data_IF_559345980740
#
_entry.id   IF_559345980740
#
_cell.length_a   1.000
_cell.length_b   1.000
_cell.length_c   1.000
_cell.angle_alpha   90.00
_cell.angle_beta   90.00
_cell.angle_gamma   90.00
#
_symmetry.space_group_name_H-M   'P 1'
#
loop_
_entity.id
_entity.type
_entity.pdbx_description
1 polymer ?
#
# COMPACT_ATOMS: atom_id res chain seq x y z
N UNK A 1 20.76 43.93 -2.25
CA UNK A 1 20.37 43.12 -3.55
C UNK A 1 20.10 41.68 -3.64
N UNK A 2 18.63 42.02 -3.73
CA UNK A 2 17.86 41.03 -3.53
C UNK A 2 17.51 40.82 -4.99
N UNK A 3 17.96 39.26 -5.58
CA UNK A 3 17.37 38.57 -6.67
C UNK A 3 16.01 37.91 -6.26
N UNK A 4 14.89 38.27 -5.87
CA UNK A 4 13.94 37.01 -6.54
C UNK A 4 13.86 36.27 -7.46
N UNK A 5 14.13 35.10 -7.62
CA UNK A 5 14.08 34.01 -8.89
C UNK A 5 12.52 33.86 -8.54
N UNK A 6 11.27 34.22 -9.73
CA UNK A 6 10.43 33.86 -10.01
C UNK A 6 10.24 33.02 -10.64
N UNK A 7 9.92 31.40 -9.62
CA UNK A 7 9.25 30.40 -10.54
C UNK A 7 8.05 30.97 -11.17
N UNK A 8 8.03 31.11 -12.56
CA UNK A 8 6.93 31.14 -13.64
C UNK A 8 6.77 29.41 -13.57
N UNK A 9 5.90 29.55 -12.66
CA UNK A 9 4.72 28.09 -13.00
C UNK A 9 4.29 28.43 -14.01
N UNK A 10 4.20 27.14 -15.67
CA UNK A 10 3.75 27.50 -16.50
C UNK A 10 2.52 26.18 -16.24
N UNK A 11 1.29 27.10 -15.89
CA UNK A 11 0.26 26.47 -16.22
C UNK A 11 0.15 26.46 -17.54
N UNK A 12 0.73 25.81 -18.78
CA UNK A 12 0.14 25.44 -19.43
C UNK A 12 -0.81 25.15 -19.40
N UNK A 13 -2.30 26.02 -20.25
CA UNK A 13 -3.60 25.27 -20.32
C UNK A 13 -3.68 23.82 -21.21
N UNK A 14 -3.94 23.27 -20.93
CA UNK A 14 -3.64 21.69 -21.87
C UNK A 14 -5.43 22.22 -22.24
N UNK A 15 -4.80 22.59 -23.76
CA UNK A 15 -6.03 22.77 -24.53
C UNK A 15 -6.75 20.96 -24.89
N UNK A 16 -7.63 21.02 -24.50
CA UNK A 16 -8.81 20.01 -24.88
C UNK A 16 -9.21 19.58 -26.62
N UNK A 17 -7.92 19.53 -26.76
CA UNK A 17 -7.67 18.75 -28.67
C UNK A 17 -8.20 17.24 -28.35
N UNK A 18 -9.62 17.47 -28.88
CA UNK A 18 -10.76 16.49 -28.45
C UNK A 18 -9.83 14.83 -29.92
N UNK A 19 -9.36 15.63 -30.74
CA UNK A 19 -9.17 14.93 -32.02
C UNK A 19 -7.92 14.29 -32.00
N UNK A 20 -7.15 14.24 -30.92
CA UNK A 20 -5.59 13.53 -30.98
C UNK A 20 -5.75 12.16 -30.92
N UNK A 21 -5.30 11.29 -32.35
CA UNK A 21 -5.52 9.99 -32.04
C UNK A 21 -3.98 9.70 -31.79
N UNK A 22 -3.64 9.25 -30.86
CA UNK A 22 -2.74 8.59 -29.78
C UNK A 22 -1.37 8.10 -30.83
N UNK A 23 -0.19 8.56 -31.09
CA UNK A 23 0.70 8.04 -32.06
C UNK A 23 1.13 6.15 -31.57
N UNK A 24 1.54 5.27 -32.28
CA UNK A 24 1.84 4.20 -32.03
C UNK A 24 3.23 4.22 -30.80
N UNK A 25 3.66 5.28 -30.45
CA UNK A 25 4.84 5.71 -29.93
C UNK A 25 4.39 5.69 -28.31
N UNK A 26 3.11 6.65 -28.23
CA UNK A 26 2.08 7.01 -26.85
C UNK A 26 1.02 5.40 -26.25
N UNK A 27 0.79 4.99 -27.47
CA UNK A 27 -0.09 3.49 -26.72
C UNK A 27 1.17 2.70 -26.10
N UNK A 28 2.06 2.41 -26.89
CA UNK A 28 3.27 1.59 -26.55
C UNK A 28 3.81 2.26 -24.71
N UNK A 29 3.72 3.63 -24.68
CA UNK A 29 4.18 3.69 -23.36
C UNK A 29 2.82 3.74 -22.44
N UNK A 30 1.71 4.01 -22.69
CA UNK A 30 0.54 3.43 -21.78
C UNK A 30 0.55 2.13 -21.43
N UNK A 31 0.98 1.17 -22.73
CA UNK A 31 0.88 -0.33 -22.44
C UNK A 31 1.86 -0.59 -21.52
N UNK A 32 3.23 0.01 -21.36
CA UNK A 32 4.21 0.13 -20.50
C UNK A 32 4.09 0.21 -19.12
N UNK A 33 3.23 1.61 -18.68
CA UNK A 33 2.65 2.56 -17.51
C UNK A 33 1.74 0.87 -17.25
N UNK A 34 0.68 0.75 -17.52
CA UNK A 34 -0.39 -0.14 -17.02
C UNK A 34 0.38 -1.69 -17.00
N UNK A 35 1.34 -2.07 -17.26
CA UNK A 35 2.11 -3.32 -17.38
C UNK A 35 3.23 -3.17 -15.53
N UNK A 36 3.92 -1.80 -15.75
CA UNK A 36 4.66 -1.75 -14.86
C UNK A 36 3.87 -1.26 -13.51
N UNK A 37 2.47 -0.30 -13.68
CA UNK A 37 1.82 -0.08 -11.90
C UNK A 37 1.36 -1.59 -11.74
N UNK A 38 0.95 -2.49 -12.67
CA UNK A 38 0.24 -3.72 -12.01
C UNK A 38 1.71 -4.60 -11.29
N UNK A 39 2.62 -4.70 -12.16
CA UNK A 39 3.65 -5.41 -11.15
C UNK A 39 3.70 -4.85 -9.72
N UNK A 40 4.78 -3.42 -9.49
CA UNK A 40 4.49 -2.86 -8.77
C UNK A 40 3.27 -2.96 -7.35
N UNK A 41 1.92 -3.45 -7.99
CA UNK A 41 0.79 -3.11 -6.87
C UNK A 41 1.12 -5.01 -6.90
N UNK A 42 1.70 -5.60 -7.54
CA UNK A 42 1.78 -6.88 -6.97
C UNK A 42 2.62 -7.67 -5.76
N UNK A 43 3.82 -6.87 -5.98
CA UNK A 43 5.33 -6.60 -5.78
C UNK A 43 4.92 -6.15 -4.15
N UNK A 44 3.99 -4.70 -3.81
CA UNK A 44 3.68 -4.34 -2.80
C UNK A 44 3.00 -5.21 -2.00
N UNK A 45 1.92 -5.95 -2.76
CA UNK A 45 0.92 -7.02 -2.15
C UNK A 45 1.87 -8.31 -1.60
N UNK A 46 2.87 -8.68 -2.46
CA UNK A 46 3.67 -9.50 -1.93
C UNK A 46 4.34 -9.51 -0.38
N UNK A 47 5.29 -8.08 -0.61
CA UNK A 47 6.08 -7.88 0.55
C UNK A 47 5.29 -7.70 2.01
N UNK A 48 3.74 -6.67 1.30
CA UNK A 48 2.91 -6.89 2.57
C UNK A 48 2.69 -8.23 3.47
N UNK A 49 2.50 -9.04 2.29
CA UNK A 49 1.97 -10.52 3.10
C UNK A 49 3.24 -10.86 4.16
N UNK A 50 3.88 -11.05 3.58
CA UNK A 50 5.34 -11.49 3.68
C UNK A 50 5.70 -10.75 5.13
N UNK A 51 5.64 -9.49 5.13
CA UNK A 51 5.95 -8.63 6.69
C UNK A 51 4.82 -8.78 7.49
N UNK A 52 3.34 -8.56 6.96
CA UNK A 52 1.97 -9.67 8.21
C UNK A 52 2.33 -10.58 8.57
N UNK A 53 3.09 -11.62 7.94
CA UNK A 53 3.53 -12.99 8.79
C UNK A 53 4.30 -13.17 9.39
N UNK A 54 5.22 -12.24 9.18
CA UNK A 54 6.44 -11.93 10.26
C UNK A 54 6.00 -11.50 11.37
N UNK A 55 5.26 -10.24 11.75
CA UNK A 55 4.52 -9.26 12.58
C UNK A 55 3.53 -10.28 13.01
N UNK A 56 2.72 -11.25 12.55
CA UNK A 56 1.92 -11.81 13.51
C UNK A 56 2.89 -12.74 14.36
N UNK A 57 3.62 -13.91 13.67
CA UNK A 57 4.48 -14.99 14.63
C UNK A 57 5.46 -13.85 15.40
N UNK A 58 5.84 -13.18 15.08
CA UNK A 58 6.29 -12.17 16.43
C UNK A 58 4.95 -12.02 17.42
N UNK A 59 4.11 -11.28 17.33
CA UNK A 59 3.52 -10.72 18.24
C UNK A 59 2.66 -12.27 18.86
N UNK A 60 2.58 -12.98 18.36
CA UNK A 60 2.12 -14.66 19.20
C UNK A 60 2.88 -14.99 19.79
N UNK A 61 4.52 -14.61 19.69
CA UNK A 61 5.46 -15.15 20.22
C UNK A 61 6.01 -14.35 21.66
N UNK A 62 6.07 -13.16 21.07
CA UNK A 62 5.65 -12.35 22.41
C UNK A 62 4.60 -12.19 23.64
N UNK A 63 3.31 -13.03 22.78
CA UNK A 63 1.72 -13.24 24.11
C UNK A 63 2.45 -14.55 24.57
N UNK A 64 2.96 -15.50 24.19
CA UNK A 64 3.13 -16.51 24.71
C UNK A 64 4.23 -17.01 25.62
N UNK A 65 5.09 -15.14 25.35
CA UNK A 65 6.56 -15.27 26.84
C UNK A 65 5.55 -14.16 28.11
N UNK A 66 4.93 -13.37 27.62
CA UNK A 66 3.98 -12.83 29.05
C UNK A 66 3.51 -14.09 29.92
N UNK A 67 4.54 -14.14 31.30
CA UNK A 67 3.60 -14.60 32.10
C UNK A 67 2.44 -14.44 32.70
N UNK A 68 1.64 -15.54 33.14
CA UNK A 68 0.65 -15.00 33.43
C UNK A 68 0.44 -14.65 34.76
N UNK A 69 1.33 -14.24 35.58
CA UNK A 69 1.44 -14.08 36.76
C UNK A 69 1.79 -12.34 37.35
N UNK A 70 2.46 -11.94 36.33
CA UNK A 70 2.88 -10.74 37.24
C UNK A 70 2.81 -9.50 35.46
N UNK A 71 2.31 -8.69 35.93
CA UNK A 71 1.70 -7.65 34.91
C UNK A 71 3.13 -6.54 35.40
N UNK A 72 4.30 -6.65 34.46
CA UNK A 72 5.33 -5.41 35.16
C UNK A 72 5.20 -4.26 35.28
N UNK A 73 5.32 -3.62 36.94
CA UNK A 73 4.91 -2.45 36.97
C UNK A 73 5.50 -1.45 36.74
N UNK A 74 5.45 -0.46 36.28
CA UNK A 74 5.97 0.73 35.84
C UNK A 74 6.60 0.84 34.95
N UNK A 75 7.96 1.50 34.43
CA UNK A 75 8.25 1.70 33.17
C UNK A 75 8.70 0.32 32.16
N UNK A 76 9.31 -0.91 32.95
CA UNK A 76 8.76 -2.19 31.89
C UNK A 76 8.39 -2.08 31.01
N UNK A 77 7.00 -2.22 31.82
CA UNK A 77 5.10 -2.46 31.07
C UNK A 77 5.18 -1.64 29.70
N UNK A 78 5.24 -0.28 30.46
CA UNK A 78 5.28 0.95 29.42
C UNK A 78 5.75 0.66 28.61
N UNK A 79 7.10 0.26 28.20
CA UNK A 79 8.10 -0.17 27.53
C UNK A 79 7.51 -1.40 26.21
N UNK A 80 7.06 -2.29 27.02
CA UNK A 80 6.44 -3.50 26.57
C UNK A 80 4.90 -3.09 25.73
N UNK A 81 4.15 -2.64 26.33
CA UNK A 81 3.06 -2.24 25.62
C UNK A 81 3.33 -1.00 24.12
N UNK A 82 4.72 -0.11 24.20
CA UNK A 82 4.93 0.37 23.26
C UNK A 82 5.10 -0.78 22.04
N UNK A 83 6.08 -1.69 22.49
CA UNK A 83 7.07 -2.53 21.62
C UNK A 83 5.69 -3.49 20.77
N UNK A 84 4.55 -4.04 21.75
CA UNK A 84 3.57 -4.46 21.07
C UNK A 84 2.68 -3.73 20.39
N UNK A 85 2.31 -2.48 20.93
CA UNK A 85 1.70 -1.27 19.92
C UNK A 85 2.16 -1.19 18.46
N UNK A 86 3.79 -1.02 18.54
CA UNK A 86 4.23 -0.96 17.48
C UNK A 86 4.21 -2.09 16.45
N UNK A 87 4.31 -2.95 16.90
CA UNK A 87 4.42 -4.15 16.15
C UNK A 87 2.38 -4.76 15.51
N UNK A 88 1.89 -4.31 16.54
CA UNK A 88 0.12 -4.61 15.80
C UNK A 88 0.27 -3.16 15.24
N UNK A 89 0.45 -2.37 15.28
CA UNK A 89 -0.04 -1.01 14.55
C UNK A 89 0.87 -1.43 13.04
N UNK A 90 1.48 -2.01 12.86
CA UNK A 90 2.61 -2.29 11.32
C UNK A 90 1.93 -3.54 10.62
N UNK A 91 1.70 -4.08 11.72
CA UNK A 91 0.68 -5.42 11.20
C UNK A 91 -0.82 -5.01 10.69
N UNK A 92 -1.35 -4.11 11.24
CA UNK A 92 -2.76 -3.35 10.97
C UNK A 92 -2.60 -2.85 9.56
N UNK A 93 -1.35 -1.91 9.47
CA UNK A 93 -0.83 -1.19 8.00
C UNK A 93 -0.49 -2.36 7.13
N UNK A 94 -0.21 -3.09 7.75
CA UNK A 94 0.71 -4.12 6.48
C UNK A 94 -0.80 -5.16 5.62
N UNK A 95 -1.70 -5.26 7.09
CA UNK A 95 -3.00 -5.69 6.35
C UNK A 95 -3.79 -5.09 5.33
N UNK A 96 -3.82 -3.66 5.80
CA UNK A 96 -4.29 -2.84 4.78
C UNK A 96 -3.90 -2.10 3.84
N UNK A 97 -2.31 -3.05 3.37
CA UNK A 97 -1.72 -3.41 1.79
C UNK A 97 -2.75 -3.91 0.47
N UNK A 98 -2.64 -5.35 1.82
CA UNK A 98 -2.95 -6.27 0.88
C UNK A 98 -4.89 -6.32 1.08
N UNK A 99 -5.44 -5.41 1.50
CA UNK A 99 -7.09 -5.48 1.20
C UNK A 99 -6.96 -4.83 -0.01
N UNK A 100 -8.35 -5.58 -0.70
CA UNK A 100 -8.72 -5.05 -2.15
C UNK A 100 -9.72 -4.19 -1.76
N UNK A 101 -9.46 -3.00 -2.31
CA UNK A 101 -10.26 -1.66 -2.11
C UNK A 101 -11.16 -1.81 -3.53
N UNK A 102 -11.96 -2.30 -3.50
CA UNK A 102 -13.41 -2.36 -4.55
C UNK A 102 -13.98 -0.42 -4.81
N UNK A 103 -13.36 -0.01 -4.34
CA UNK A 103 -14.14 1.66 -4.45
C UNK A 103 -14.12 1.75 -6.00
N UNK A 104 -15.18 1.21 -6.65
CA UNK A 104 -15.65 1.15 -7.95
C UNK A 104 -16.02 2.56 -7.84
N UNK A 105 -15.50 3.81 -8.96
CA UNK A 105 -16.74 4.88 -9.06
C UNK A 105 -17.69 4.74 -9.84
N UNK A 106 -19.06 4.82 -9.57
CA UNK A 106 -19.83 4.57 -10.94
C UNK A 106 -19.63 5.44 -12.24
N UNK A 107 -19.14 5.07 -13.27
CA UNK A 107 -18.55 5.87 -14.70
C UNK A 107 -17.58 5.35 -15.26
N UNK A 108 -17.98 4.44 -16.55
CA UNK A 108 -17.67 4.17 -17.42
C UNK A 108 -16.28 3.86 -17.52
N UNK A 109 -15.45 3.29 -17.13
CA UNK A 109 -14.48 2.50 -17.49
C UNK A 109 -14.39 1.51 -17.95
N UNK A 110 -14.49 0.95 -19.78
CA UNK A 110 -14.63 -0.53 -20.23
C UNK A 110 -14.03 -1.11 -19.67
N UNK A 111 -12.37 -0.91 -19.56
CA UNK A 111 -11.25 -1.43 -18.95
C UNK A 111 -11.15 -2.24 -17.86
N UNK A 112 -12.06 -1.59 -16.80
CA UNK A 112 -12.43 -1.89 -15.54
C UNK A 112 -12.77 -3.45 -15.05
N UNK A 113 -12.18 -4.69 -14.57
CA UNK A 113 -12.72 -5.48 -14.65
C UNK A 113 -14.33 -5.50 -13.86
N UNK A 114 -14.38 -4.89 -12.88
CA UNK A 114 -15.76 -4.79 -12.32
C UNK A 114 -16.80 -3.95 -13.40
N UNK A 115 -16.06 -3.48 -14.41
CA UNK A 115 -17.83 -2.82 -15.55
C UNK A 115 -17.53 -4.26 -16.14
N UNK A 116 -16.45 -4.82 -16.70
CA UNK A 116 -16.28 -5.87 -17.30
C UNK A 116 -17.90 -6.99 -16.79
N UNK A 117 -16.81 -7.84 -15.47
CA UNK A 117 -18.15 -8.21 -14.88
C UNK A 117 -19.73 -8.02 -14.86
N UNK A 118 -19.87 -6.88 -15.14
CA UNK A 118 -21.15 -6.92 -14.85
C UNK A 118 -22.32 -6.80 -16.22
N UNK A 119 -21.14 -7.14 -17.28
CA UNK A 119 -21.90 -8.02 -18.69
C UNK A 119 -22.23 -8.80 -18.20
N UNK A 120 -23.82 -9.62 -18.88
CA UNK A 120 -24.28 -11.05 -18.37
C UNK A 120 -23.79 -11.85 -19.70
N UNK A 121 -23.48 -11.09 -20.46
CA UNK A 121 -22.43 -11.91 -21.90
C UNK A 121 -21.50 -11.27 -22.44
N UNK A 122 -20.40 -12.11 -23.03
CA UNK A 122 -19.56 -11.76 -23.39
C UNK A 122 -19.79 -10.92 -24.63
N UNK A 123 -20.65 -11.19 -25.62
CA UNK A 123 -21.17 -10.41 -27.12
C UNK A 123 -21.61 -9.41 -26.54
N UNK A 124 -22.16 -8.62 -25.56
CA UNK A 124 -22.41 -7.54 -25.37
C UNK A 124 -21.17 -6.70 -24.79
N UNK A 125 -20.33 -7.01 -23.94
CA UNK A 125 -19.11 -6.65 -23.69
C UNK A 125 -18.03 -6.46 -24.87
N UNK A 126 -18.28 -6.80 -25.93
CA UNK A 126 -17.57 -6.81 -27.04
C UNK A 126 -17.63 -5.93 -28.10
N UNK A 127 -19.53 -6.16 -28.28
CA UNK A 127 -19.88 -4.90 -29.17
C UNK A 127 -19.87 -3.45 -28.77
N UNK A 128 -19.55 -3.26 -27.00
CA UNK A 128 -19.52 -2.46 -26.81
C UNK A 128 -18.16 -1.96 -27.19
N UNK A 129 -16.96 -2.54 -26.63
CA UNK A 129 -15.44 -2.17 -27.21
C UNK A 129 -15.17 -1.77 -28.50
N UNK A 130 -16.12 -2.77 -29.34
CA UNK A 130 -16.02 -2.18 -30.85
C UNK A 130 -16.47 -0.89 -31.72
N UNK A 131 -17.36 -0.95 -30.84
CA UNK A 131 -17.97 0.48 -31.20
C UNK A 131 -17.51 1.54 -30.39
N UNK A 132 -16.64 1.50 -29.51
CA UNK A 132 -16.01 2.74 -28.93
C UNK A 132 -14.42 2.61 -29.90
N UNK A 133 -14.60 4.37 -29.72
CA UNK A 133 -13.56 5.05 -31.00
C UNK A 133 -12.34 4.89 -30.20
N UNK A 134 -11.14 4.53 -31.10
CA UNK A 134 -9.72 4.37 -30.85
C UNK A 134 -9.47 5.34 -29.68
N UNK A 135 -9.97 6.73 -29.99
CA UNK A 135 -9.50 7.81 -29.08
C UNK A 135 -9.93 7.60 -27.53
N UNK A 136 -11.25 7.68 -27.49
CA UNK A 136 -12.07 7.07 -26.35
C UNK A 136 -11.29 6.02 -25.55
N UNK A 137 -10.77 4.74 -26.04
CA UNK A 137 -10.36 3.90 -25.65
C UNK A 137 -8.82 4.30 -25.37
N UNK A 138 -7.95 5.10 -26.08
CA UNK A 138 -6.38 4.95 -25.54
C UNK A 138 -6.87 6.65 -24.27
N UNK A 139 -8.28 7.29 -24.32
CA UNK A 139 -8.25 7.85 -22.85
C UNK A 139 -8.58 7.47 -21.69
N UNK A 140 -9.90 6.09 -21.87
CA UNK A 140 -9.87 5.14 -20.71
C UNK A 140 -9.03 4.79 -20.60
N UNK A 141 -7.99 3.95 -21.15
CA UNK A 141 -6.98 3.53 -20.87
C UNK A 141 -5.58 4.47 -19.81
N UNK A 142 -5.39 5.42 -20.08
CA UNK A 142 -4.75 6.45 -19.80
C UNK A 142 -5.61 6.68 -18.25
N UNK A 143 -6.58 7.05 -17.96
CA UNK A 143 -7.35 7.39 -16.51
C UNK A 143 -7.31 6.10 -15.73
N UNK A 144 -7.27 4.81 -16.30
CA UNK A 144 -7.47 3.41 -15.94
C UNK A 144 -5.58 3.09 -15.20
N UNK A 145 -4.70 3.64 -16.20
CA UNK A 145 -3.14 3.64 -15.62
C UNK A 145 -2.94 4.34 -14.32
N UNK A 146 -3.55 6.08 -14.60
CA UNK A 146 -3.58 7.15 -13.66
C UNK A 146 -3.72 6.33 -12.27
N UNK A 147 -5.33 5.91 -12.58
CA UNK A 147 -6.15 5.58 -11.17
C UNK A 147 -5.30 4.19 -10.39
N UNK A 148 -4.25 3.32 -11.11
CA UNK A 148 -3.80 2.37 -10.93
C UNK A 148 -1.70 2.92 -10.35
N UNK A 149 -1.77 4.06 -10.48
CA UNK A 149 -0.66 4.52 -10.42
C UNK A 149 -1.08 5.40 -8.89
N UNK A 150 -2.17 5.56 -9.00
CA UNK A 150 -2.62 6.24 -7.57
C UNK A 150 -2.69 5.55 -6.50
N UNK A 151 -3.55 4.00 -6.95
CA UNK A 151 -3.34 2.90 -6.03
C UNK A 151 -2.16 2.65 -5.29
N UNK A 152 -1.07 2.11 -6.60
CA UNK A 152 0.36 1.80 -6.23
C UNK A 152 0.81 2.86 -4.88
N UNK A 153 0.83 3.83 -6.02
CA UNK A 153 1.70 5.01 -4.58
C UNK A 153 1.28 5.12 -3.33
N UNK A 154 -0.07 4.97 -3.03
CA UNK A 154 -0.92 4.71 -1.43
C UNK A 154 -0.44 3.37 -1.28
N UNK A 155 -0.68 2.35 -1.44
CA UNK A 155 -0.18 1.24 -1.37
C UNK A 155 1.67 1.03 -0.85
N UNK A 156 2.32 1.88 -1.18
CA UNK A 156 3.68 2.04 -1.00
C UNK A 156 3.84 2.99 0.27
N UNK A 157 3.38 4.04 0.32
CA UNK A 157 3.53 4.37 1.52
C UNK A 157 2.84 4.18 2.51
N UNK A 158 1.79 3.15 2.71
CA UNK A 158 1.14 2.45 4.31
C UNK A 158 2.52 0.95 3.65
N UNK A 159 2.99 0.59 3.18
CA UNK A 159 3.92 -0.42 3.33
C UNK A 159 5.60 0.48 4.13
N UNK A 160 5.32 1.44 3.51
CA UNK A 160 6.73 2.55 4.39
C UNK A 160 6.34 2.69 5.51
N UNK A 161 5.51 3.16 5.63
CA UNK A 161 5.32 3.88 7.30
C UNK A 161 4.88 1.98 8.24
N UNK A 162 4.54 0.75 7.70
CA UNK A 162 4.55 0.01 8.45
C UNK A 162 6.10 -0.93 8.64
N UNK A 163 6.70 -0.69 7.39
CA UNK A 163 8.25 -0.79 8.04
C UNK A 163 8.55 -0.35 9.09
N UNK A 164 8.45 1.12 9.27
CA UNK A 164 9.72 2.01 10.26
C UNK A 164 8.55 2.35 11.51
N UNK A 165 7.22 1.20 11.65
CA UNK A 165 7.06 1.22 12.60
C UNK A 165 7.57 0.04 13.31
N UNK A 166 7.31 -1.04 12.18
CA UNK A 166 8.33 -2.44 12.57
C UNK A 166 9.73 -2.27 12.75
N UNK A 167 10.20 -1.43 12.03
CA UNK A 167 11.49 -1.00 12.42
C UNK A 167 12.21 -0.82 13.90
N UNK A 168 11.18 0.47 14.37
CA UNK A 168 10.87 1.09 15.60
C UNK A 168 10.16 0.16 16.51
N UNK A 169 9.23 -0.66 16.44
CA UNK A 169 8.97 -1.54 17.56
C UNK A 169 10.41 -2.36 17.94
N UNK A 170 10.59 -3.21 16.51
CA UNK A 170 12.52 -4.38 17.28
C UNK A 170 13.10 -3.42 17.90
N UNK A 171 14.04 -2.21 17.06
CA UNK A 171 14.78 -1.46 17.59
C UNK A 171 14.68 -1.71 19.30
N UNK A 172 13.52 -0.80 19.66
CA UNK A 172 12.98 -0.75 20.89
C UNK A 172 13.10 -1.78 21.83
N UNK A 173 12.85 -3.06 21.31
CA UNK A 173 12.64 -4.45 21.90
C UNK A 173 14.07 -5.12 22.16
N UNK A 174 15.21 -5.02 21.37
CA UNK A 174 16.68 -5.19 20.96
C UNK A 174 17.22 -4.39 22.28
N UNK A 175 16.94 -2.81 22.31
CA UNK A 175 17.04 -2.04 23.23
C UNK A 175 16.62 -2.62 24.76
N UNK A 176 15.66 -2.69 24.55
CA UNK A 176 15.14 -3.60 26.37
C UNK A 176 15.86 -4.66 26.88
N UNK A 177 16.23 -5.18 25.44
CA UNK A 177 16.93 -6.59 25.89
C UNK A 177 17.81 -6.40 26.28
N UNK A 178 18.90 -5.76 25.92
CA UNK A 178 20.09 -4.94 25.89
C UNK A 178 20.55 -4.20 27.24
N UNK A 179 19.42 -3.72 27.90
CA UNK A 179 19.35 -3.30 29.05
C UNK A 179 19.10 -4.33 30.36
N UNK A 180 18.93 -5.38 30.10
CA UNK A 180 19.20 -6.58 30.59
C UNK A 180 17.37 -6.77 31.41
N UNK A 181 16.53 -6.21 30.40
CA UNK A 181 14.87 -6.15 31.03
C UNK A 181 14.32 -7.74 30.63
N UNK A 182 14.40 -8.68 31.40
CA UNK A 182 14.06 -10.49 30.96
C UNK A 182 12.58 -10.10 29.81
N UNK A 183 12.15 -10.26 28.97
CA UNK A 183 11.08 -10.71 28.45
C UNK A 183 10.37 -11.40 29.42
N UNK A 184 9.55 -11.11 30.50
CA UNK A 184 8.80 -11.54 31.73
C UNK A 184 9.28 -12.26 32.51
N UNK A 185 9.80 -11.83 33.87
CA UNK A 185 10.08 -12.40 34.74
C UNK A 185 10.78 -13.45 35.41
N UNK A 186 11.97 -13.80 34.68
CA UNK A 186 13.03 -14.80 34.95
C UNK A 186 13.32 -14.74 35.66
N UNK A 187 12.73 -14.39 37.73
CA UNK A 187 13.47 -14.58 38.60
C UNK A 187 13.34 -16.17 39.01
N UNK A 188 13.58 -17.08 38.84
CA UNK A 188 13.71 -18.09 39.58
C UNK A 188 13.60 -18.14 40.87
N UNK A 189 12.67 -18.15 41.42
CA UNK A 189 13.50 -17.83 43.29
C UNK A 189 14.08 -19.18 43.50
N UNK A 190 15.06 -18.79 43.87
CA UNK A 190 16.31 -19.50 44.55
C UNK A 190 16.13 -19.14 46.09
N UNK A 191 15.27 -20.22 46.63
CA UNK A 191 15.27 -20.12 48.44
C UNK A 191 14.88 -21.88 48.55
#
# INVERSE_FOLDING_TARGET
MQEGSSIQRHEGSVEDNPEHVPTAAQERALDFLHASALQHVVLADRKAGILFTLLSGALLFLFTRVPDTVWPIGWVASTWLIVVGLLLSASVLAFLVVLPRLRHRPGSDPLFWGAVARHTQPEHYLAEICATDAVALARAKAIHGYQLSCICARKFRLLRAALLCAAAGLLLFLAALAVGLPPGGLQAGVS
#
